data_IF_688248083088
#
_entry.id   IF_688248083088
#
_cell.length_a   1.000
_cell.length_b   1.000
_cell.length_c   1.000
_cell.angle_alpha   90.00
_cell.angle_beta   90.00
_cell.angle_gamma   90.00
#
_symmetry.space_group_name_H-M   'P 1'
#
loop_
_entity.id
_entity.type
_entity.pdbx_description
1 polymer ?
#
# COMPACT_ATOMS: atom_id res chain seq x y z
N UNK A 1 -10.26 -10.92 5.64
CA UNK A 1 -9.98 -11.20 6.88
C UNK A 1 -8.38 -10.07 7.03
N UNK A 2 -8.62 -8.96 8.03
CA UNK A 2 -7.36 -8.38 7.68
C UNK A 2 -7.37 -7.00 7.91
N UNK A 3 -6.37 -5.99 8.61
CA UNK A 3 -6.26 -5.07 8.76
C UNK A 3 -4.70 -4.05 7.89
N UNK A 4 -4.96 -3.55 6.92
CA UNK A 4 -3.76 -2.95 6.13
C UNK A 4 -4.44 -1.14 6.33
N UNK A 5 -3.21 -0.31 6.88
CA UNK A 5 -3.86 1.39 7.23
C UNK A 5 -2.51 1.78 6.76
N UNK A 6 -2.77 2.83 6.11
CA UNK A 6 -1.68 3.98 5.36
C UNK A 6 -1.83 5.21 5.63
N UNK A 7 -0.64 6.19 6.23
CA UNK A 7 -0.49 7.79 5.62
C UNK A 7 0.46 8.23 5.23
N UNK A 8 0.55 9.16 4.63
CA UNK A 8 1.26 10.15 3.95
C UNK A 8 1.00 11.35 5.02
N UNK A 9 2.99 11.52 5.21
CA UNK A 9 3.64 12.81 5.52
C UNK A 9 4.65 13.20 5.16
N UNK A 10 4.77 14.63 4.98
CA UNK A 10 6.40 15.01 4.34
C UNK A 10 6.77 14.30 2.85
N UNK A 11 5.38 13.67 2.52
CA UNK A 11 6.17 13.26 0.96
C UNK A 11 6.67 11.80 1.50
N UNK A 12 6.74 11.18 3.19
CA UNK A 12 6.82 9.78 2.68
C UNK A 12 5.28 9.06 3.22
N UNK A 13 5.49 8.01 2.50
CA UNK A 13 4.39 7.01 2.91
C UNK A 13 4.69 5.78 3.79
N UNK A 14 3.92 5.94 4.58
CA UNK A 14 3.60 4.81 5.96
C UNK A 14 2.76 3.53 5.82
N UNK A 15 3.23 2.62 5.37
CA UNK A 15 1.71 1.42 5.81
C UNK A 15 2.14 0.12 6.58
N UNK A 16 1.09 0.14 7.61
CA UNK A 16 0.79 -1.30 8.51
C UNK A 16 0.08 -2.21 8.01
N UNK A 17 0.21 -3.22 8.60
CA UNK A 17 -0.54 -4.36 8.55
C UNK A 17 -0.38 -5.12 9.60
N UNK A 18 -1.54 -5.98 10.29
CA UNK A 18 -1.48 -6.76 11.02
C UNK A 18 -0.87 -8.23 10.70
N UNK A 19 -0.58 -9.56 11.73
CA UNK A 19 -0.74 -10.54 11.40
C UNK A 19 -1.04 -11.47 11.41
N UNK A 20 -2.69 -11.53 11.71
CA UNK A 20 -3.55 -12.48 11.52
C UNK A 20 -3.95 -13.33 10.32
N UNK A 21 -3.74 -14.73 9.66
CA UNK A 21 -4.22 -15.52 8.97
C UNK A 21 -5.40 -16.18 9.57
N UNK A 22 -6.65 -15.61 8.96
CA UNK A 22 -8.00 -15.52 9.79
C UNK A 22 -8.90 -16.63 8.34
N UNK A 23 -9.60 -17.96 8.73
CA UNK A 23 -10.59 -18.05 8.29
C UNK A 23 -11.63 -18.77 8.81
N UNK A 24 -12.99 -19.39 8.30
CA UNK A 24 -14.06 -18.93 9.09
C UNK A 24 -14.36 -19.74 10.22
N UNK A 25 -13.17 -20.89 10.32
CA UNK A 25 -13.20 -21.13 12.00
C UNK A 25 -12.21 -21.22 12.69
N UNK A 26 -10.96 -20.51 12.18
CA UNK A 26 -9.57 -20.76 13.13
C UNK A 26 -8.70 -19.54 12.51
N UNK A 27 -8.10 -18.84 13.28
CA UNK A 27 -7.29 -18.28 13.37
C UNK A 27 -5.78 -18.56 13.25
N UNK A 28 -4.50 -18.48 13.16
CA UNK A 28 -3.21 -17.99 12.78
C UNK A 28 -2.26 -17.07 13.01
N UNK A 29 -1.50 -16.59 13.71
CA UNK A 29 -0.83 -15.79 13.83
C UNK A 29 0.58 -15.76 13.17
N UNK A 30 1.04 -15.18 11.77
CA UNK A 30 1.66 -15.69 11.14
C UNK A 30 3.01 -14.37 11.43
N UNK A 31 4.16 -15.05 11.18
CA UNK A 31 5.57 -14.57 10.84
C UNK A 31 5.94 -13.45 9.76
N UNK A 32 4.62 -13.58 8.73
CA UNK A 32 4.91 -12.72 7.67
C UNK A 32 4.30 -11.66 7.88
N UNK A 33 4.61 -10.88 6.66
CA UNK A 33 4.60 -9.39 6.69
C UNK A 33 3.78 -9.36 5.49
N UNK A 34 2.37 -8.37 6.01
CA UNK A 34 1.23 -8.40 4.94
C UNK A 34 1.68 -7.41 3.79
N UNK A 35 2.61 -6.25 4.24
CA UNK A 35 3.46 -5.20 3.54
C UNK A 35 4.48 -5.14 2.90
N UNK A 36 4.52 -5.24 1.62
CA UNK A 36 5.58 -5.87 0.79
C UNK A 36 6.08 -4.39 0.32
N UNK A 37 8.01 -4.15 0.18
CA UNK A 37 8.43 -3.45 -0.83
C UNK A 37 8.97 -4.20 -1.70
N UNK A 38 8.82 -3.46 -2.88
CA UNK A 38 8.90 -3.78 -4.61
C UNK A 38 9.31 -2.48 -4.95
N UNK A 39 10.83 -1.98 -5.35
CA UNK A 39 11.15 -1.20 -6.26
C UNK A 39 10.47 0.23 -4.95
N UNK A 40 10.38 1.11 -6.16
CA UNK A 40 10.01 2.29 -5.43
C UNK A 40 8.23 2.35 -5.22
N UNK A 41 7.65 0.74 -4.70
CA UNK A 41 6.19 0.80 -4.62
C UNK A 41 6.49 0.13 -3.16
N UNK A 42 5.56 0.65 -2.83
CA UNK A 42 5.05 -0.07 -1.18
C UNK A 42 3.78 -0.65 -1.20
N UNK A 43 3.42 -1.80 -0.70
CA UNK A 43 2.10 -2.64 -1.19
C UNK A 43 1.47 -3.40 0.39
N UNK A 44 0.77 -2.73 0.85
CA UNK A 44 -0.07 -3.71 1.92
C UNK A 44 -0.86 -3.95 1.32
N UNK A 45 -1.22 -6.00 1.48
CA UNK A 45 -2.52 -6.35 0.47
C UNK A 45 -3.31 -7.16 1.79
N UNK A 46 -4.46 -6.94 1.33
CA UNK A 46 -5.84 -7.85 2.19
C UNK A 46 -6.19 -8.56 1.21
N UNK A 47 -6.98 -10.13 1.43
CA UNK A 47 -7.82 -10.61 0.72
C UNK A 47 -6.87 -12.16 1.20
N UNK A 48 -6.70 -12.65 -0.25
CA UNK A 48 -5.88 -14.07 -0.63
C UNK A 48 -4.35 -13.63 -0.48
N UNK A 49 -3.66 -14.47 0.93
CA UNK A 49 -2.13 -14.14 1.14
C UNK A 49 -1.41 -14.93 -0.14
N UNK A 50 -2.04 -15.65 -0.97
CA UNK A 50 -1.61 -15.86 -2.54
C UNK A 50 -0.77 -14.87 -3.42
N UNK A 51 -2.00 -13.76 -3.43
CA UNK A 51 -1.70 -12.36 -3.91
C UNK A 51 -0.77 -11.65 -3.57
N UNK A 52 -0.19 -11.67 -2.03
CA UNK A 52 0.84 -11.42 -1.14
C UNK A 52 2.42 -11.69 -1.68
N UNK A 53 2.06 -12.92 -2.13
CA UNK A 53 3.35 -14.15 -2.80
C UNK A 53 3.60 -13.47 -4.19
N UNK A 54 2.67 -13.45 -5.05
CA UNK A 54 2.40 -13.10 -5.99
C UNK A 54 3.45 -11.62 -6.37
N UNK A 55 3.02 -10.74 -5.46
CA UNK A 55 3.66 -9.58 -5.15
C UNK A 55 5.10 -9.08 -4.94
N UNK A 56 5.07 -10.13 -4.29
CA UNK A 56 6.63 -9.98 -3.65
C UNK A 56 7.65 -10.85 -4.58
N UNK A 57 7.37 -11.84 -4.99
CA UNK A 57 7.82 -12.85 -5.72
C UNK A 57 7.92 -12.73 -7.36
N UNK A 58 6.71 -12.56 -7.89
CA UNK A 58 6.49 -12.44 -9.42
C UNK A 58 6.56 -11.14 -9.83
N UNK A 59 5.63 -10.50 -9.26
CA UNK A 59 5.64 -8.70 -9.56
C UNK A 59 6.74 -7.88 -9.41
N UNK A 60 6.54 -7.68 -11.00
CA UNK A 60 8.02 -6.33 -11.09
C UNK A 60 7.30 -5.37 -11.54
N UNK A 61 7.35 -4.49 -10.79
CA UNK A 61 6.68 -2.93 -10.89
C UNK A 61 6.73 -2.13 -12.42
N UNK A 62 6.07 -1.30 -12.62
CA UNK A 62 6.59 -0.74 -14.11
C UNK A 62 6.93 0.55 -13.56
N UNK A 63 8.06 1.13 -14.20
CA UNK A 63 9.04 2.11 -13.98
C UNK A 63 8.26 3.32 -14.09
N UNK A 64 7.29 4.41 -13.20
CA UNK A 64 7.10 5.77 -13.51
C UNK A 64 8.21 6.21 -13.83
N UNK A 65 7.92 7.14 -14.80
CA UNK A 65 8.84 8.50 -15.18
C UNK A 65 7.93 9.38 -15.28
N UNK A 66 8.20 10.46 -14.39
CA UNK A 66 7.18 11.48 -14.27
C UNK A 66 7.79 12.56 -15.15
N UNK A 67 6.62 12.67 -15.82
CA UNK A 67 6.61 13.35 -17.40
C UNK A 67 5.36 14.22 -17.59
N UNK A 68 5.29 15.43 -17.91
CA UNK A 68 3.98 16.68 -18.28
C UNK A 68 2.82 15.51 -19.05
N UNK A 69 2.83 14.22 -19.50
CA UNK A 69 2.16 13.78 -20.19
C UNK A 69 1.01 12.83 -19.49
N UNK A 70 1.68 12.02 -18.22
CA UNK A 70 0.80 10.97 -17.67
C UNK A 70 0.83 11.23 -16.33
N UNK A 71 0.22 11.41 -15.54
CA UNK A 71 -0.40 11.46 -13.75
C UNK A 71 0.43 10.35 -13.24
N UNK A 72 -0.02 9.72 -12.02
CA UNK A 72 0.80 9.09 -11.52
C UNK A 72 -0.49 8.15 -11.19
N UNK A 73 -1.96 8.62 -11.13
CA UNK A 73 -3.27 7.81 -10.87
C UNK A 73 -3.15 7.37 -12.43
N UNK A 74 -3.15 8.17 -13.85
CA UNK A 74 -3.41 7.52 -14.86
C UNK A 74 -2.16 6.20 -14.93
N UNK A 75 -0.98 6.34 -14.81
CA UNK A 75 0.10 5.30 -14.43
C UNK A 75 -0.61 4.27 -13.94
N UNK A 76 -0.95 4.28 -13.01
CA UNK A 76 -1.21 3.31 -12.35
C UNK A 76 -2.74 2.56 -12.94
N UNK A 77 -3.53 3.62 -13.40
CA UNK A 77 -4.62 2.38 -13.93
C UNK A 77 -4.22 2.10 -15.26
N UNK A 78 -3.30 1.87 -15.57
CA UNK A 78 -2.88 1.27 -17.15
C UNK A 78 -1.23 0.70 -16.70
N UNK A 79 -0.41 1.29 -16.71
CA UNK A 79 0.71 0.25 -16.92
C UNK A 79 0.96 -0.55 -15.32
N UNK A 80 0.39 0.05 -14.38
CA UNK A 80 0.59 -0.39 -13.10
C UNK A 80 -0.23 -1.97 -13.07
N UNK A 81 -1.66 -1.32 -13.04
CA UNK A 81 -2.30 -2.60 -14.01
C UNK A 81 -2.14 -3.66 -14.46
N UNK A 82 -1.56 -3.22 -15.87
CA UNK A 82 -1.09 -4.20 -16.72
C UNK A 82 -0.28 -5.34 -16.26
N UNK A 83 0.95 -4.92 -15.32
CA UNK A 83 1.71 -5.79 -14.97
C UNK A 83 1.38 -6.31 -13.71
N UNK A 84 0.35 -5.91 -13.04
CA UNK A 84 -0.26 -6.80 -12.26
C UNK A 84 -0.89 -8.09 -12.92
N UNK A 85 -1.88 -7.54 -13.76
CA UNK A 85 -2.65 -8.78 -14.44
C UNK A 85 -1.68 -9.64 -14.86
N UNK A 86 -0.48 -9.27 -15.32
CA UNK A 86 0.47 -9.77 -16.18
C UNK A 86 1.06 -11.03 -15.03
N UNK A 87 1.74 -10.52 -14.61
CA UNK A 87 2.31 -10.88 -12.84
C UNK A 87 0.91 -12.16 -12.21
N UNK A 88 -0.41 -12.03 -12.33
CA UNK A 88 -1.42 -12.93 -11.35
C UNK A 88 -1.30 -13.84 -12.43
N UNK A 89 -1.63 -13.90 -14.56
CA UNK A 89 -1.25 -14.82 -15.54
C UNK A 89 -0.05 -15.46 -15.54
N UNK A 90 1.42 -15.30 -15.01
CA UNK A 90 2.40 -15.93 -15.22
C UNK A 90 2.33 -16.67 -13.66
N UNK A 91 1.82 -16.38 -12.26
CA UNK A 91 1.86 -17.04 -11.36
C UNK A 91 0.43 -18.25 -11.34
N UNK A 92 0.20 -18.19 -12.44
CA UNK A 92 -1.21 -19.60 -12.69
C UNK A 92 -2.60 -18.77 -12.25
N UNK A 93 -2.57 -17.64 -12.24
CA UNK A 93 -3.85 -17.00 -11.37
C UNK A 93 -4.46 -16.56 -12.59
N UNK A 94 -5.91 -16.36 -12.24
CA UNK A 94 -6.57 -15.84 -13.30
C UNK A 94 -6.94 -14.04 -12.84
N UNK A 95 -7.40 -13.63 -14.51
CA UNK A 95 -7.25 -12.22 -14.26
C UNK A 95 -7.80 -11.77 -12.95
N UNK A 96 -9.20 -12.35 -12.74
CA UNK A 96 -10.17 -11.96 -11.94
C UNK A 96 -9.48 -12.31 -10.46
N UNK A 97 -8.86 -12.79 -10.14
CA UNK A 97 -8.14 -13.31 -9.01
C UNK A 97 -8.39 -11.69 -7.89
N UNK A 98 -7.83 -11.13 -8.02
CA UNK A 98 -8.07 -10.12 -7.16
C UNK A 98 -9.66 -9.60 -6.64
N UNK A 99 -10.33 -9.59 -8.06
CA UNK A 99 -12.18 -9.92 -7.79
C UNK A 99 -12.59 -10.54 -6.36
N UNK A 100 -11.94 -11.27 -5.98
CA UNK A 100 -11.84 -12.20 -4.79
C UNK A 100 -11.88 -11.69 -3.24
N UNK A 101 -11.98 -10.24 -3.18
CA UNK A 101 -12.29 -9.90 -1.93
C UNK A 101 -11.09 -9.57 -1.48
N UNK A 102 -9.79 -9.31 -2.59
CA UNK A 102 -8.45 -8.94 -2.50
C UNK A 102 -8.66 -6.89 -2.60
N UNK A 103 -7.94 -6.26 -1.66
CA UNK A 103 -7.68 -5.08 -1.85
C UNK A 103 -6.24 -4.46 -1.24
N UNK A 104 -5.74 -3.78 -1.78
CA UNK A 104 -4.17 -3.09 -1.74
C UNK A 104 -4.38 -2.01 -1.87
N UNK A 105 -3.53 -1.51 -0.50
CA UNK A 105 -3.07 -0.29 -0.39
C UNK A 105 -1.73 0.19 -0.97
N UNK A 106 -1.15 0.89 -1.60
CA UNK A 106 -0.02 1.44 -2.82
C UNK A 106 0.25 2.37 -2.46
N UNK A 107 1.31 2.43 -1.55
CA UNK A 107 2.23 3.79 -1.44
C UNK A 107 3.13 3.73 -2.51
N UNK A 108 3.71 5.11 -3.43
CA UNK A 108 4.27 5.50 -4.41
C UNK A 108 4.49 7.05 -4.62
N UNK A 109 5.70 7.21 -4.83
CA UNK A 109 6.05 8.56 -4.79
C UNK A 109 5.34 9.71 -3.94
N UNK A 110 4.92 9.37 -3.08
CA UNK A 110 4.69 10.48 -2.00
C UNK A 110 2.73 10.51 -1.78
N UNK A 111 2.38 9.20 -2.17
CA UNK A 111 1.14 9.14 -2.45
C UNK A 111 0.80 7.96 -2.24
N UNK A 112 -0.51 7.66 -1.27
CA UNK A 112 -1.45 6.65 -1.37
C UNK A 112 -2.81 6.47 -2.18
N UNK A 113 -2.87 5.23 -2.70
CA UNK A 113 -3.95 5.05 -3.15
C UNK A 113 -4.62 3.87 -2.99
N UNK A 114 -5.49 3.24 -2.73
CA UNK A 114 -6.46 2.20 -2.36
C UNK A 114 -6.87 1.74 -3.90
N UNK A 115 -6.45 0.86 -4.03
CA UNK A 115 -7.19 -0.80 -5.49
C UNK A 115 -7.90 -1.66 -4.58
N UNK A 116 -9.02 -1.72 -5.41
CA UNK A 116 -10.34 -2.89 -5.28
C UNK A 116 -10.11 -4.15 -6.21
N UNK A 117 -10.83 -4.85 -5.96
CA UNK A 117 -10.27 -6.13 -6.56
C UNK A 117 -10.30 -6.25 -8.39
N UNK A 118 -11.47 -5.01 -8.45
CA UNK A 118 -12.32 -4.77 -9.88
C UNK A 118 -11.01 -3.53 -10.26
N UNK A 119 -9.54 -3.29 -9.59
CA UNK A 119 -8.87 -2.67 -9.94
C UNK A 119 -9.25 -1.01 -10.34
N UNK A 120 -10.50 -1.00 -9.87
CA UNK A 120 -10.62 0.28 -9.19
C UNK A 120 -9.27 1.07 -8.63
N UNK A 121 -9.11 2.46 -8.59
CA UNK A 121 -7.80 3.34 -8.08
C UNK A 121 -8.61 4.61 -7.79
N UNK A 122 -8.14 4.61 -6.12
CA UNK A 122 -8.89 5.56 -5.41
C UNK A 122 -7.65 6.13 -4.86
N UNK A 123 -7.60 7.53 -4.77
CA UNK A 123 -6.35 8.23 -3.70
C UNK A 123 -7.64 9.29 -2.77
N UNK A 124 -7.55 8.99 -1.51
CA UNK A 124 -8.67 9.59 -0.16
C UNK A 124 -8.00 10.97 -0.05
N UNK A 125 -8.57 12.26 -0.14
CA UNK A 125 -8.32 13.31 0.05
C UNK A 125 -7.47 13.70 1.65
N UNK A 126 -7.84 13.20 2.44
CA UNK A 126 -7.80 13.24 3.99
C UNK A 126 -5.97 12.76 4.02
N UNK A 127 -5.24 12.32 3.65
CA UNK A 127 -4.00 11.64 3.14
C UNK A 127 -3.36 10.45 4.17
N UNK A 128 -4.84 9.81 4.58
CA UNK A 128 -4.45 8.38 4.57
C UNK A 128 -5.84 7.46 4.18
N UNK A 129 -5.93 6.33 4.19
CA UNK A 129 -6.45 5.17 3.64
C UNK A 129 -6.44 3.42 4.57
N UNK A 130 -7.58 3.00 4.20
CA UNK A 130 -7.33 1.37 5.30
C UNK A 130 -8.67 0.19 4.50
N UNK A 131 -7.43 -0.69 3.95
CA UNK A 131 -8.31 -2.05 3.57
C UNK A 131 -8.49 -3.42 4.56
N UNK A 132 -9.01 -4.14 3.90
CA UNK A 132 -9.79 -5.11 4.72
C UNK A 132 -10.65 -4.89 5.87
N UNK A 133 -11.28 -6.37 6.60
CA UNK A 133 -11.99 -6.13 7.68
C UNK A 133 -12.41 -5.37 8.75
N UNK A 134 -10.48 -5.06 8.93
CA UNK A 134 -10.45 -3.68 9.97
C UNK A 134 -10.33 -2.57 9.72
N UNK A 135 -11.04 -2.16 8.57
CA UNK A 135 -10.62 -1.05 8.16
C UNK A 135 -11.56 0.49 8.14
N UNK A 136 -12.53 -0.04 9.09
CA UNK A 136 -13.33 1.04 9.15
C UNK A 136 -13.19 1.60 10.85
N UNK A 137 -12.05 0.39 11.44
CA UNK A 137 -11.98 0.54 12.87
C UNK A 137 -10.81 1.88 12.60
N UNK A 138 -9.75 1.26 11.73
CA UNK A 138 -8.38 2.15 11.48
C UNK A 138 -8.70 3.11 11.04
N UNK A 139 -9.79 3.33 10.05
CA UNK A 139 -10.35 4.86 9.91
C UNK A 139 -10.26 5.98 10.52
N UNK A 140 -11.71 5.12 12.01
CA UNK A 140 -11.58 6.13 12.78
C UNK A 140 -11.25 6.73 13.46
N UNK A 141 -9.89 5.44 13.91
CA UNK A 141 -8.49 6.28 14.91
C UNK A 141 -7.61 6.68 14.51
N UNK A 142 -7.40 6.95 13.07
CA UNK A 142 -6.62 8.00 12.01
C UNK A 142 -7.36 9.20 12.13
N UNK A 143 -8.45 9.33 11.54
CA UNK A 143 -9.47 10.30 11.85
C UNK A 143 -9.57 11.13 13.31
N UNK A 144 -9.09 10.26 14.23
CA UNK A 144 -9.10 10.99 15.68
C UNK A 144 -7.83 11.23 16.40
N UNK A 145 -6.66 10.88 15.59
CA UNK A 145 -5.15 11.06 16.05
C UNK A 145 -3.86 11.99 15.20
N UNK A 146 -4.54 13.06 14.70
CA UNK A 146 -4.28 13.92 13.53
C UNK A 146 -2.72 14.15 13.96
N UNK A 147 -2.35 14.64 15.71
CA UNK A 147 -1.55 15.13 16.08
C UNK A 147 -0.25 14.59 16.57
N UNK A 148 -0.64 12.76 16.00
CA UNK A 148 0.51 11.85 16.38
C UNK A 148 1.16 11.82 15.16
N UNK A 149 2.08 11.19 15.37
CA UNK A 149 3.64 11.04 14.52
C UNK A 149 2.80 9.43 13.47
N UNK A 150 3.09 9.63 12.73
CA UNK A 150 2.66 8.67 11.16
C UNK A 150 2.52 6.96 11.88
N UNK A 151 4.02 6.68 12.45
CA UNK A 151 4.31 5.49 12.97
C UNK A 151 2.97 5.11 14.22
N UNK A 152 2.57 6.22 15.18
CA UNK A 152 2.09 6.35 15.98
C UNK A 152 0.32 5.44 15.88
N UNK A 153 0.12 6.70 14.38
CA UNK A 153 -1.30 6.65 14.05
C UNK A 153 -1.50 5.60 13.79
N UNK A 154 -0.39 4.88 12.89
CA UNK A 154 -0.97 3.66 12.45
C UNK A 154 -0.94 2.55 13.22
N UNK A 155 0.01 2.18 14.03
CA UNK A 155 -0.09 0.96 15.11
C UNK A 155 -1.24 1.08 15.98
N UNK A 156 -1.40 2.98 16.69
CA UNK A 156 -3.42 2.80 17.35
C UNK A 156 -4.37 2.65 16.57
N UNK A 157 -4.64 2.74 15.04
CA UNK A 157 -5.23 2.19 13.79
C UNK A 157 -5.50 1.17 14.14
N UNK A 158 -4.36 -0.06 14.20
CA UNK A 158 -4.29 -1.54 13.73
C UNK A 158 -4.72 -1.84 15.67
N UNK A 159 -4.16 -1.07 16.58
CA UNK A 159 -4.78 -1.69 17.83
C UNK A 159 -6.02 -1.33 18.04
N UNK A 160 -6.52 -0.62 17.12
CA UNK A 160 -8.58 0.13 17.82
C UNK A 160 -9.30 -1.25 16.96
N UNK A 161 -8.47 -1.74 15.69
CA UNK A 161 -9.03 -2.77 14.42
C UNK A 161 -8.85 -3.90 15.22
N UNK A 162 -8.03 -4.41 16.29
CA UNK A 162 -7.91 -5.74 16.76
C UNK A 162 -8.46 -5.71 17.83
N UNK A 163 -9.05 -4.44 18.97
CA UNK A 163 -10.02 -5.09 19.85
C UNK A 163 -11.04 -4.80 19.20
N UNK A 164 -11.60 -4.61 17.89
CA UNK A 164 -13.14 -4.86 17.53
C UNK A 164 -13.25 -5.43 16.20
N UNK A 165 -12.21 -6.15 15.46
CA UNK A 165 -12.32 -7.04 14.55
C UNK A 165 -11.26 -8.52 15.13
N UNK A 166 -12.35 -9.44 15.16
CA UNK A 166 -12.17 -11.08 15.35
C UNK A 166 -10.33 -11.32 14.71
N UNK A 167 -10.45 -10.42 13.51
CA UNK A 167 -9.51 -11.23 12.44
C UNK A 167 -8.40 -10.05 12.04
N UNK A 168 -8.34 -9.55 13.35
CA UNK A 168 -6.59 -8.68 12.95
C UNK A 168 -6.12 -9.03 14.28
N UNK A 169 -4.79 -9.48 13.97
CA UNK A 169 -3.62 -9.51 15.14
C UNK A 169 -2.47 -8.77 15.14
N UNK A 170 -1.93 -8.58 16.49
CA UNK A 170 -0.67 -7.97 16.62
C UNK A 170 0.33 -9.45 16.33
N UNK A 171 1.64 -9.83 16.37
CA UNK A 171 2.42 -8.08 16.22
C UNK A 171 1.88 -7.17 14.96
N UNK A 172 2.04 -5.65 14.93
CA UNK A 172 1.68 -4.96 13.93
C UNK A 172 3.12 -4.49 13.23
N UNK A 173 3.08 -4.67 11.89
CA UNK A 173 4.11 -4.35 11.17
C UNK A 173 4.13 -3.37 10.10
N UNK A 174 4.95 -2.14 10.46
CA UNK A 174 4.74 -0.75 9.84
C UNK A 174 6.48 -0.75 8.66
N UNK A 175 6.03 -0.52 7.89
CA UNK A 175 6.99 -0.31 6.61
C UNK A 175 7.01 1.40 6.43
N UNK A 176 7.47 2.05 5.60
CA UNK A 176 8.11 3.47 5.26
C UNK A 176 8.78 3.41 3.71
N UNK A 177 8.01 4.15 2.95
CA UNK A 177 8.83 4.34 1.55
C UNK A 177 8.74 6.32 1.51
N UNK A 178 10.30 6.58 1.68
CA UNK A 178 10.82 7.78 1.23
C UNK A 178 10.56 8.39 -0.32
N UNK A 179 10.77 9.97 -0.01
CA UNK A 179 10.59 10.55 -1.63
C UNK A 179 11.32 9.70 -2.48
N UNK A 180 11.27 9.81 -3.67
CA UNK A 180 12.52 9.01 -4.85
C UNK A 180 13.25 10.51 -4.65
N UNK A 181 14.89 9.55 -4.48
CA UNK A 181 15.63 10.94 -4.42
C UNK A 181 15.89 11.28 -5.80
N UNK A 182 15.40 12.76 -6.04
CA UNK A 182 15.75 13.37 -7.26
C UNK A 182 16.83 14.16 -7.28
N UNK A 183 18.16 13.41 -8.35
CA UNK A 183 19.45 14.25 -8.01
C UNK A 183 19.06 15.63 -8.45
N UNK A 184 20.20 16.44 -7.40
CA UNK A 184 19.84 18.04 -7.85
C UNK A 184 20.38 18.30 -9.19
N UNK A 185 18.81 18.97 -9.61
CA UNK A 185 19.11 19.66 -11.21
C UNK A 185 20.64 20.49 -11.14
N UNK A 186 21.22 20.05 -11.67
CA UNK A 186 22.46 20.51 -12.30
C UNK A 186 21.96 22.35 -12.16
N UNK A 187 22.35 23.31 -11.89
CA UNK A 187 22.59 24.57 -11.40
C UNK A 187 23.75 24.86 -12.48
N UNK A 188 23.27 25.07 -13.95
CA UNK A 188 24.20 25.39 -14.90
C UNK A 188 25.10 26.55 -14.54
N UNK A 189 25.73 25.89 -13.87
CA UNK A 189 26.78 27.63 -14.02
C UNK A 189 27.24 28.03 -15.76
N UNK A 190 26.56 29.41 -15.30
CA UNK A 190 26.71 29.83 -16.73
C UNK A 190 28.14 30.61 -16.52
N UNK A 191 29.39 29.89 -16.61
CA UNK A 191 30.65 30.62 -16.82
C UNK A 191 30.44 31.68 -17.84
N UNK A 192 30.19 32.78 -17.17
CA UNK A 192 30.63 34.08 -18.06
C UNK A 192 31.99 34.45 -18.36
N UNK A 193 32.40 33.77 -19.49
CA UNK A 193 33.56 34.62 -20.01
C UNK A 193 33.52 36.09 -20.23
N UNK A 194 34.25 37.10 -19.66
CA UNK A 194 34.64 38.38 -20.33
C UNK A 194 35.97 38.61 -20.02
#
# INVERSE_FOLDING_TARGET
MTCIVGCVEGGIVYIGGDSAWCNNWEMSVGVGKKVVRNGDVLIGCSGDPRIKDILQQVFVPPIYVSNKKKSLLAFLLTDFTNAMKYSLKCAGEKEDALEKECSLLIGMHGRLFQMEGNFHILEAAHGYDAVGSGAYFALGAMHATPDLLPSDRIHRALAAAEAHCPSVRAPFMIEQLGPRYQAPKKRGFAYGFR
#
